data_IF_820208983420
#
_entry.id   IF_820208983420
#
_cell.length_a   1.000
_cell.length_b   1.000
_cell.length_c   1.000
_cell.angle_alpha   90.00
_cell.angle_beta   90.00
_cell.angle_gamma   90.00
#
_symmetry.space_group_name_H-M   'P 1'
#
loop_
_entity.id
_entity.type
_entity.pdbx_description
1 polymer ?
#
# COMPACT_ATOMS: atom_id res chain seq x y z
N UNK A 1 -20.40 -21.45 3.19
CA UNK A 1 -19.75 -20.66 3.92
C UNK A 1 -18.09 -20.85 3.82
N UNK A 2 -17.82 -20.79 2.32
CA UNK A 2 -17.10 -21.44 2.08
C UNK A 2 -15.65 -21.37 0.58
N UNK A 3 -16.16 -19.95 0.76
CA UNK A 3 -14.97 -19.38 -0.64
C UNK A 3 -14.33 -18.19 -0.41
N UNK A 4 -14.46 -17.42 1.48
CA UNK A 4 -13.71 -16.69 1.08
C UNK A 4 -12.62 -16.08 2.06
N UNK A 5 -12.09 -17.46 2.67
CA UNK A 5 -10.39 -17.57 3.29
C UNK A 5 -9.59 -18.73 2.76
N UNK A 6 -9.95 -18.88 1.58
CA UNK A 6 -8.61 -19.36 1.06
C UNK A 6 -7.92 -18.76 0.02
N UNK A 7 -7.39 -17.42 0.47
CA UNK A 7 -6.85 -17.04 -0.98
C UNK A 7 -6.15 -15.77 0.24
N UNK A 8 -5.41 -16.31 1.84
CA UNK A 8 -4.21 -15.86 2.98
C UNK A 8 -3.03 -16.03 1.53
N UNK A 9 -2.90 -15.60 0.41
CA UNK A 9 -1.58 -15.45 -0.81
C UNK A 9 -0.85 -15.51 -0.18
N UNK A 10 0.25 -16.15 0.59
CA UNK A 10 1.35 -16.28 0.42
C UNK A 10 2.36 -15.44 -0.54
N UNK A 11 2.45 -14.06 0.12
CA UNK A 11 3.17 -13.53 -0.88
C UNK A 11 4.25 -13.84 -1.23
N UNK A 12 4.62 -14.14 -2.73
CA UNK A 12 5.80 -14.76 -2.54
C UNK A 12 7.24 -13.77 -2.83
N UNK A 13 8.35 -13.98 -2.19
CA UNK A 13 9.60 -13.13 -2.18
C UNK A 13 10.10 -12.06 -3.02
N UNK A 14 9.14 -12.49 -4.39
CA UNK A 14 9.04 -11.77 -5.75
C UNK A 14 8.38 -10.51 -5.89
N UNK A 15 7.11 -10.99 -5.33
CA UNK A 15 5.89 -10.61 -4.61
C UNK A 15 5.93 -8.99 -3.93
N UNK A 16 6.66 -9.76 -2.60
CA UNK A 16 7.18 -8.47 -1.78
C UNK A 16 8.09 -7.97 -2.03
N UNK A 17 9.03 -8.09 -2.81
CA UNK A 17 10.51 -7.16 -3.07
C UNK A 17 9.89 -6.16 -3.96
N UNK A 18 8.72 -6.69 -4.84
CA UNK A 18 8.33 -5.48 -6.20
C UNK A 18 7.54 -4.15 -5.25
N UNK A 19 6.26 -4.72 -3.78
CA UNK A 19 5.65 -3.75 -3.82
C UNK A 19 7.13 -3.27 -2.61
N UNK A 20 7.15 -3.50 -1.74
CA UNK A 20 8.23 -2.71 -1.08
C UNK A 20 9.33 -1.66 -2.13
N UNK A 21 9.57 -1.99 -3.19
CA UNK A 21 10.34 -0.91 -3.98
C UNK A 21 9.35 0.30 -4.36
N UNK A 22 7.61 -0.42 -4.61
CA UNK A 22 7.30 0.45 -5.33
C UNK A 22 6.63 1.53 -4.12
N UNK A 23 6.54 0.83 -2.85
CA UNK A 23 6.49 2.08 -1.52
C UNK A 23 7.37 2.94 -1.53
N UNK A 24 8.76 2.73 -1.83
CA UNK A 24 9.72 3.96 -1.66
C UNK A 24 9.92 5.11 -2.29
N UNK A 25 9.32 4.04 -4.13
CA UNK A 25 9.77 5.11 -5.05
C UNK A 25 8.33 6.61 -5.23
N UNK A 26 8.97 7.55 -6.04
CA UNK A 26 8.18 8.73 -6.15
C UNK A 26 6.82 8.14 -6.62
N UNK A 27 5.49 8.98 -6.29
CA UNK A 27 4.06 8.46 -7.05
C UNK A 27 4.79 8.87 -8.81
N UNK A 28 5.14 9.37 -9.53
CA UNK A 28 5.69 9.66 -10.62
C UNK A 28 6.25 8.33 -11.55
N UNK A 29 7.07 7.56 -10.54
CA UNK A 29 7.49 6.75 -11.18
C UNK A 29 6.81 5.50 -10.86
N UNK A 30 6.21 5.42 -9.75
CA UNK A 30 5.09 4.02 -9.82
C UNK A 30 4.43 4.13 -10.39
N UNK A 31 3.12 5.49 -11.11
CA UNK A 31 2.50 5.62 -11.94
C UNK A 31 3.93 4.96 -13.51
N UNK A 32 4.90 5.01 -13.45
CA UNK A 32 5.32 4.56 -14.96
C UNK A 32 5.44 2.93 -14.89
N UNK A 33 6.15 2.51 -13.41
CA UNK A 33 6.11 1.33 -13.58
C UNK A 33 4.70 0.43 -13.63
N UNK A 34 3.33 1.44 -12.68
CA UNK A 34 1.94 0.32 -13.33
C UNK A 34 1.64 1.03 -14.96
N UNK A 35 1.68 1.63 -15.31
CA UNK A 35 2.19 1.66 -17.02
C UNK A 35 2.76 0.36 -17.73
N UNK A 36 3.87 0.28 -17.07
CA UNK A 36 4.20 -0.67 -17.77
C UNK A 36 4.13 -2.23 -17.24
N UNK A 37 3.63 -2.20 -16.48
CA UNK A 37 2.40 -3.72 -15.89
C UNK A 37 1.41 -3.51 -16.83
N UNK A 38 0.84 -2.77 -17.01
CA UNK A 38 -0.50 -2.75 -17.70
C UNK A 38 0.06 -3.03 -19.05
N UNK A 39 1.08 -2.78 -19.80
CA UNK A 39 1.38 -2.81 -21.01
C UNK A 39 1.79 -4.40 -21.25
N UNK A 40 2.17 -5.13 -20.57
CA UNK A 40 3.09 -6.24 -20.42
C UNK A 40 2.58 -7.54 -20.35
N UNK A 41 1.43 -7.07 -18.95
CA UNK A 41 0.70 -8.32 -18.81
C UNK A 41 -0.77 -7.59 -18.86
N UNK A 42 -1.64 -9.08 -19.29
CA UNK A 42 -3.09 -8.81 -19.74
C UNK A 42 -3.71 -8.89 -17.86
N UNK A 43 -3.54 -7.89 -17.32
CA UNK A 43 -4.14 -7.92 -15.87
C UNK A 43 -5.74 -7.34 -15.96
N UNK A 44 -6.64 -8.91 -16.71
CA UNK A 44 -7.78 -8.29 -17.11
C UNK A 44 -8.84 -8.35 -15.98
N UNK A 45 -8.02 -8.81 -14.38
CA UNK A 45 -9.23 -9.00 -13.18
C UNK A 45 -8.31 -8.04 -12.06
N UNK A 46 -7.78 -6.96 -12.28
CA UNK A 46 -7.41 -6.24 -10.98
C UNK A 46 -8.47 -5.26 -10.90
N UNK A 47 -9.05 -5.14 -10.28
CA UNK A 47 -10.24 -4.58 -10.05
C UNK A 47 -9.69 -2.69 -9.24
N UNK A 48 -9.94 -1.96 -9.80
CA UNK A 48 -9.50 -0.98 -9.44
C UNK A 48 -10.87 -0.61 -8.50
N UNK A 49 -11.06 -0.68 -7.06
CA UNK A 49 -11.45 -0.72 -5.88
C UNK A 49 -11.22 1.01 -5.64
N UNK A 50 -12.19 1.74 -6.14
CA UNK A 50 -11.85 3.09 -5.27
C UNK A 50 -12.14 3.03 -3.62
N UNK A 51 -11.06 3.41 -2.95
CA UNK A 51 -11.30 3.33 -1.75
C UNK A 51 -12.48 4.08 -1.28
N UNK A 52 -13.06 3.48 -0.56
CA UNK A 52 -14.62 3.58 0.08
C UNK A 52 -14.42 5.05 0.73
N UNK A 53 -15.58 5.17 1.21
CA UNK A 53 -15.98 6.82 1.90
C UNK A 53 -15.15 6.61 3.24
N UNK A 54 -14.95 5.80 3.47
CA UNK A 54 -14.29 5.80 5.20
C UNK A 54 -13.29 6.05 5.10
N UNK A 55 -12.26 5.13 3.88
CA UNK A 55 -11.01 5.35 3.72
C UNK A 55 -10.33 6.76 3.40
N UNK A 56 -11.30 7.00 2.62
CA UNK A 56 -11.00 8.58 1.87
C UNK A 56 -11.21 9.65 3.26
N UNK A 57 -12.18 9.14 4.37
CA UNK A 57 -12.41 10.09 5.51
C UNK A 57 -11.14 10.21 6.60
N UNK A 58 -10.62 8.91 6.35
CA UNK A 58 -9.36 8.15 7.11
C UNK A 58 -8.24 9.06 6.56
N UNK A 59 -7.67 8.83 5.62
CA UNK A 59 -6.95 9.37 4.86
C UNK A 59 -6.71 11.18 4.68
N UNK A 60 -7.94 12.06 4.72
CA UNK A 60 -8.34 13.37 4.77
C UNK A 60 -8.19 13.44 6.22
N UNK A 61 -8.10 12.62 7.25
CA UNK A 61 -7.84 13.26 8.31
C UNK A 61 -6.69 13.22 9.02
N UNK A 62 -5.97 11.70 8.11
CA UNK A 62 -4.28 11.84 8.31
C UNK A 62 -3.56 13.29 8.06
N UNK A 63 -4.20 13.38 6.68
CA UNK A 63 -3.50 14.53 6.16
C UNK A 63 -3.76 16.09 6.39
N UNK A 64 -4.86 16.07 7.42
CA UNK A 64 -5.19 17.85 7.98
C UNK A 64 -5.02 17.29 9.59
N UNK A 65 -4.05 16.64 9.95
CA UNK A 65 -3.17 16.82 11.28
C UNK A 65 -3.97 16.00 12.39
N UNK A 66 -4.85 15.00 11.95
CA UNK A 66 -5.97 14.99 12.85
C UNK A 66 -5.19 13.95 14.27
N UNK A 67 -5.12 14.21 15.37
CA UNK A 67 -4.87 13.47 16.68
C UNK A 67 -4.89 12.22 16.46
N UNK A 68 -6.31 11.65 16.48
CA UNK A 68 -6.95 10.19 16.34
C UNK A 68 -5.87 9.26 15.28
N UNK A 69 -5.66 9.90 13.69
CA UNK A 69 -4.54 9.28 12.91
C UNK A 69 -3.46 9.69 12.69
N UNK A 70 -2.81 10.48 13.84
CA UNK A 70 -1.93 10.64 13.64
C UNK A 70 -1.02 9.22 14.42
N UNK A 71 0.31 9.06 13.75
CA UNK A 71 1.50 8.61 14.46
C UNK A 71 1.93 8.67 15.75
N UNK A 72 1.48 8.03 16.73
CA UNK A 72 2.12 8.43 18.09
C UNK A 72 3.24 8.70 18.17
N UNK A 73 4.15 8.23 17.29
CA UNK A 73 5.77 8.76 17.26
C UNK A 73 5.85 8.54 15.95
N UNK A 74 7.27 9.55 15.59
CA UNK A 74 7.25 9.60 14.51
C UNK A 74 8.62 8.04 14.02
N UNK A 75 8.62 7.84 12.69
CA UNK A 75 9.16 7.11 11.83
C UNK A 75 11.08 6.93 12.49
N UNK A 76 11.65 7.91 12.76
CA UNK A 76 12.44 8.12 13.03
C UNK A 76 12.79 7.54 15.04
N UNK A 77 11.93 8.01 15.49
CA UNK A 77 12.18 8.08 17.00
C UNK A 77 11.73 6.32 16.91
N UNK A 78 11.15 5.18 16.57
CA UNK A 78 10.75 4.10 15.96
C UNK A 78 12.20 3.42 15.40
N UNK A 79 12.68 3.59 14.57
CA UNK A 79 13.41 2.87 13.96
C UNK A 79 15.23 3.12 15.32
N UNK A 80 15.26 4.32 16.24
CA UNK A 80 16.43 4.38 17.35
C UNK A 80 15.58 3.28 18.25
N UNK A 81 14.32 3.47 18.73
CA UNK A 81 13.99 2.13 19.54
C UNK A 81 14.11 0.83 19.14
N UNK A 82 14.04 0.53 18.06
CA UNK A 82 14.22 -0.94 17.17
C UNK A 82 15.98 -1.22 17.04
N UNK A 83 17.04 -0.10 17.02
CA UNK A 83 18.06 -0.47 17.50
C UNK A 83 18.21 -0.45 15.71
N UNK A 84 17.75 0.35 14.56
CA UNK A 84 18.15 -0.22 13.48
C UNK A 84 18.56 1.15 12.41
#
# INVERSE_FOLDING_TARGET
MDRFIKECDYMSNVKERIFGAVTIMSDEDAEKVWNLIQATFLLNNVEEVTPDPDEIAALNAYHSGDPDYQPAMSQEEVLKELGL
#
